data_IF_947583023070
#
_entry.id   IF_947583023070
#
_cell.length_a   1.000
_cell.length_b   1.000
_cell.length_c   1.000
_cell.angle_alpha   90.00
_cell.angle_beta   90.00
_cell.angle_gamma   90.00
#
_symmetry.space_group_name_H-M   'P 1'
#
loop_
_entity.id
_entity.type
_entity.pdbx_description
1 polymer ?
#
# COMPACT_ATOMS: atom_id res chain seq x y z
N UNK A 1 -3.65 14.53 13.98
CA UNK A 1 -3.31 13.38 14.84
C UNK A 1 -4.16 12.07 14.96
N UNK A 2 -4.42 11.60 14.11
CA UNK A 2 -5.85 10.56 14.69
C UNK A 2 -5.31 9.07 15.43
N UNK A 3 -6.61 8.71 16.34
CA UNK A 3 -5.27 7.65 16.97
C UNK A 3 -6.19 6.51 16.47
N UNK A 4 -5.81 6.10 15.62
CA UNK A 4 -6.66 4.83 15.25
C UNK A 4 -5.71 3.52 14.68
N UNK A 5 -4.52 3.72 15.01
CA UNK A 5 -3.58 2.36 14.63
C UNK A 5 -3.33 1.71 16.27
N UNK A 6 -3.84 1.15 16.69
CA UNK A 6 -3.86 0.52 18.12
C UNK A 6 -4.96 -0.84 17.49
N UNK A 7 -4.26 -2.08 17.49
CA UNK A 7 -4.59 -3.92 17.53
C UNK A 7 -5.90 -3.50 18.40
N UNK A 8 -7.12 -4.24 17.57
CA UNK A 8 -8.14 -4.14 18.64
C UNK A 8 -8.58 -5.82 18.57
N UNK A 9 -8.75 -6.16 19.81
CA UNK A 9 -9.61 -7.50 20.22
C UNK A 9 -11.51 -6.86 20.66
N UNK A 10 -11.79 -7.86 19.66
CA UNK A 10 -13.12 -7.97 19.87
C UNK A 10 -13.77 -9.23 20.19
N UNK A 11 -15.15 -9.42 21.19
CA UNK A 11 -15.34 -10.18 21.27
C UNK A 11 -17.33 -9.73 21.06
N UNK A 12 -18.04 -10.33 19.93
CA UNK A 12 -19.24 -10.29 20.32
C UNK A 12 -20.20 -10.20 21.75
N UNK A 13 -20.88 -9.77 22.27
CA UNK A 13 -21.67 -9.58 23.18
C UNK A 13 -22.66 -10.88 23.52
N UNK A 14 -23.08 -11.72 24.48
CA UNK A 14 -23.89 -12.62 23.78
C UNK A 14 -24.99 -12.16 23.75
N UNK A 15 -26.13 -13.04 23.48
CA UNK A 15 -27.30 -12.67 23.07
C UNK A 15 -28.79 -11.63 23.68
N UNK A 16 -28.45 -11.65 25.29
CA UNK A 16 -28.79 -11.79 26.59
C UNK A 16 -28.09 -10.52 26.89
N UNK A 17 -27.27 -10.12 27.00
CA UNK A 17 -26.35 -9.28 27.27
C UNK A 17 -26.50 -7.75 26.87
N UNK A 18 -26.98 -7.26 27.86
CA UNK A 18 -27.06 -5.45 27.86
C UNK A 18 -26.19 -4.83 27.59
N UNK A 19 -25.78 -4.04 26.77
CA UNK A 19 -24.65 -3.73 26.60
C UNK A 19 -24.73 -2.09 26.90
N UNK A 20 -24.13 -1.43 27.99
CA UNK A 20 -24.71 0.08 28.75
C UNK A 20 -23.97 1.03 27.27
N UNK A 21 -24.73 1.74 26.66
CA UNK A 21 -24.06 3.23 25.37
C UNK A 21 -23.59 2.59 24.02
N UNK A 22 -24.21 1.42 23.82
CA UNK A 22 -23.98 1.45 22.42
C UNK A 22 -25.56 1.02 21.20
N UNK A 23 -26.20 1.79 20.81
CA UNK A 23 -27.44 0.99 19.70
C UNK A 23 -26.62 0.98 18.41
N UNK A 24 -26.48 -0.60 18.24
CA UNK A 24 -25.65 -0.84 16.71
C UNK A 24 -27.13 -0.60 15.76
N UNK A 25 -26.19 -0.41 14.48
CA UNK A 25 -27.12 -0.33 13.66
C UNK A 25 -28.00 -1.30 12.95
N UNK A 26 -29.28 -1.48 12.32
CA UNK A 26 -29.55 -2.86 11.63
C UNK A 26 -28.21 -2.95 10.92
N UNK A 27 -27.91 -2.68 10.16
CA UNK A 27 -26.57 -3.26 9.29
C UNK A 27 -25.55 -4.16 10.38
N UNK A 28 -24.88 -3.98 11.29
CA UNK A 28 -24.05 -4.20 12.51
C UNK A 28 -24.76 -5.35 12.80
N UNK A 29 -25.98 -5.18 13.88
CA UNK A 29 -26.90 -6.68 13.89
C UNK A 29 -26.66 -7.38 13.09
N UNK A 30 -27.45 -7.39 11.93
CA UNK A 30 -27.73 -8.14 10.75
C UNK A 30 -25.89 -8.92 10.51
N UNK A 31 -25.25 -8.21 10.85
CA UNK A 31 -23.51 -8.97 10.61
C UNK A 31 -23.51 -9.60 11.85
N UNK A 32 -23.74 -9.09 12.82
CA UNK A 32 -23.25 -9.57 14.19
C UNK A 32 -24.14 -11.38 14.08
N UNK A 33 -25.19 -11.30 13.83
CA UNK A 33 -26.40 -12.79 13.51
C UNK A 33 -25.06 -13.57 12.80
N UNK A 34 -24.77 -12.93 11.46
CA UNK A 34 -24.32 -13.62 10.52
C UNK A 34 -22.96 -14.38 11.29
N UNK A 35 -22.39 -13.85 12.12
CA UNK A 35 -20.97 -14.09 12.38
C UNK A 35 -21.58 -15.30 13.63
N UNK A 36 -22.51 -14.80 14.15
CA UNK A 36 -22.89 -16.00 15.32
C UNK A 36 -23.57 -17.38 14.65
N UNK A 37 -24.27 -16.82 13.29
CA UNK A 37 -24.20 -18.52 12.56
C UNK A 37 -23.33 -19.38 12.05
N UNK A 38 -22.50 -18.85 12.13
CA UNK A 38 -20.98 -19.59 11.72
C UNK A 38 -19.97 -19.68 13.05
N UNK A 39 -20.29 -19.43 14.43
CA UNK A 39 -19.57 -19.35 15.32
C UNK A 39 -18.81 -18.68 15.51
N UNK A 40 -18.46 -17.56 15.12
CA UNK A 40 -17.55 -16.45 14.98
C UNK A 40 -17.93 -15.67 16.08
N UNK A 41 -16.92 -15.70 17.49
CA UNK A 41 -17.84 -14.66 18.30
C UNK A 41 -16.45 -13.58 19.12
N UNK A 42 -15.29 -14.25 18.81
CA UNK A 42 -14.16 -13.55 18.95
C UNK A 42 -13.08 -13.27 18.06
N UNK A 43 -12.48 -12.17 17.84
CA UNK A 43 -11.05 -11.91 16.92
C UNK A 43 -10.39 -10.64 16.99
N UNK A 44 -9.58 -10.78 16.85
CA UNK A 44 -8.52 -9.60 16.81
C UNK A 44 -8.34 -9.31 15.51
N UNK A 45 -8.43 -8.10 14.98
CA UNK A 45 -8.11 -6.87 13.49
C UNK A 45 -6.66 -6.38 13.67
N UNK A 46 -5.19 -6.59 13.45
CA UNK A 46 -4.17 -5.82 13.27
C UNK A 46 -4.53 -4.57 11.83
N UNK A 47 -4.22 -3.53 12.39
CA UNK A 47 -4.31 -2.39 11.27
C UNK A 47 -2.85 -2.66 10.95
N UNK A 48 -2.78 -2.22 9.45
CA UNK A 48 -0.88 -2.13 9.25
C UNK A 48 -1.08 -0.67 8.51
N UNK A 49 -0.05 -0.46 8.61
CA UNK A 49 0.08 1.07 7.79
C UNK A 49 0.89 0.90 6.06
N UNK A 50 -0.11 0.68 5.68
CA UNK A 50 1.16 1.15 4.08
C UNK A 50 1.30 2.11 3.73
N UNK A 51 2.25 2.42 2.98
CA UNK A 51 2.83 3.62 2.54
C UNK A 51 1.74 4.48 1.64
N UNK A 52 1.96 5.84 1.64
CA UNK A 52 1.02 6.64 1.21
C UNK A 52 -0.83 7.03 1.79
N UNK A 53 -0.86 6.75 3.01
CA UNK A 53 -1.62 7.21 3.69
C UNK A 53 -2.81 5.95 3.95
N UNK A 54 -1.83 4.65 3.19
CA UNK A 54 -3.05 3.39 2.66
C UNK A 54 -2.52 2.82 3.98
N UNK A 55 -4.25 2.42 4.56
CA UNK A 55 -4.39 1.23 5.61
C UNK A 55 -4.75 -0.44 5.16
N UNK A 56 -3.86 -1.37 5.73
CA UNK A 56 -4.35 -2.97 5.27
C UNK A 56 -5.17 -3.28 7.00
N UNK A 57 -5.40 -4.31 6.75
CA UNK A 57 -6.00 -5.00 7.98
C UNK A 57 -5.91 -6.46 7.83
N UNK A 58 -5.35 -7.29 9.00
CA UNK A 58 -5.55 -8.67 8.72
C UNK A 58 -6.47 -8.78 10.17
N UNK A 59 -7.51 -9.81 9.94
CA UNK A 59 -8.26 -10.13 10.81
C UNK A 59 -8.55 -11.35 11.36
N UNK A 60 -8.35 -12.42 12.62
CA UNK A 60 -8.35 -13.44 12.46
C UNK A 60 -9.42 -13.60 13.88
N UNK A 61 -10.38 -14.70 13.04
CA UNK A 61 -11.10 -14.78 14.20
C UNK A 61 -11.04 -16.32 14.98
N UNK A 62 -11.78 -16.59 15.79
CA UNK A 62 -11.49 -17.78 17.02
C UNK A 62 -13.23 -18.18 17.00
N UNK A 63 -13.45 -19.53 16.88
CA UNK A 63 -14.65 -20.49 16.92
C UNK A 63 -15.03 -19.92 18.75
N UNK A 64 -16.17 -20.31 18.82
CA UNK A 64 -17.19 -20.14 19.81
C UNK A 64 -16.58 -20.93 21.21
N UNK A 65 -16.44 -22.08 20.91
CA UNK A 65 -15.74 -23.42 21.70
C UNK A 65 -14.32 -23.41 21.94
N UNK A 66 -12.83 -22.29 21.14
CA UNK A 66 -11.94 -22.57 21.71
C UNK A 66 -11.93 -20.35 21.19
N UNK A 67 -11.63 -20.27 23.47
CA UNK A 67 -11.96 -18.86 23.44
C UNK A 67 -9.78 -18.78 23.71
N UNK A 68 -9.87 -18.00 22.64
CA UNK A 68 -8.76 -17.22 22.61
C UNK A 68 -7.85 -16.08 23.36
N UNK A 69 -7.43 -15.84 24.74
CA UNK A 69 -6.60 -15.20 25.26
C UNK A 69 -5.81 -14.21 23.97
N UNK A 70 -5.86 -13.06 23.64
CA UNK A 70 -4.78 -12.63 23.02
C UNK A 70 -3.82 -11.70 23.86
N UNK A 71 -2.64 -12.13 24.50
CA UNK A 71 -2.11 -11.64 24.66
C UNK A 71 -1.19 -10.70 24.62
N UNK A 72 -0.51 -9.81 25.33
CA UNK A 72 0.37 -9.10 24.50
C UNK A 72 1.54 -9.21 23.76
N UNK A 73 2.48 -10.61 24.04
CA UNK A 73 3.33 -10.81 23.53
C UNK A 73 2.82 -11.17 21.95
N UNK A 74 1.69 -12.13 22.13
CA UNK A 74 1.15 -12.53 20.92
C UNK A 74 0.72 -11.65 19.79
N UNK A 75 -0.16 -10.58 20.24
CA UNK A 75 -0.46 -9.27 19.55
C UNK A 75 0.90 -8.65 18.83
N UNK A 76 1.88 -8.39 19.40
CA UNK A 76 3.29 -8.04 19.01
C UNK A 76 3.74 -8.71 17.87
N UNK A 77 3.77 -10.03 18.26
CA UNK A 77 4.43 -10.82 17.05
C UNK A 77 3.00 -11.51 15.57
N UNK A 78 2.16 -11.11 15.98
CA UNK A 78 1.19 -10.78 15.10
C UNK A 78 1.35 -9.97 14.30
N UNK A 79 1.51 -8.56 15.11
CA UNK A 79 1.74 -7.04 14.28
C UNK A 79 2.80 -7.42 13.28
N UNK A 80 3.84 -7.66 13.84
CA UNK A 80 4.99 -7.68 13.01
C UNK A 80 5.07 -8.85 12.12
N UNK A 81 4.14 -10.26 12.00
CA UNK A 81 3.80 -10.90 11.24
C UNK A 81 2.99 -10.42 9.96
N UNK A 82 2.22 -9.52 10.21
CA UNK A 82 0.90 -9.17 9.22
C UNK A 82 1.96 -7.93 9.06
N UNK A 83 2.75 -7.06 9.44
CA UNK A 83 3.66 -5.82 8.77
C UNK A 83 4.64 -6.50 7.37
N UNK A 84 5.17 -7.93 7.78
CA UNK A 84 5.93 -8.44 7.14
C UNK A 84 5.10 -9.20 5.54
N UNK A 85 3.97 -9.74 5.55
CA UNK A 85 2.98 -10.35 4.94
C UNK A 85 2.92 -8.97 3.95
N UNK A 86 2.01 -7.83 4.00
CA UNK A 86 1.81 -6.81 3.80
C UNK A 86 3.11 -6.60 2.85
N UNK A 87 4.22 -6.31 3.53
CA UNK A 87 5.67 -6.10 2.70
C UNK A 87 6.05 -6.85 1.72
N UNK A 88 5.59 -8.41 1.97
CA UNK A 88 5.99 -9.39 1.11
C UNK A 88 4.62 -9.22 -0.01
N UNK A 89 3.51 -8.37 0.05
CA UNK A 89 2.53 -8.56 -0.77
C UNK A 89 2.51 -7.60 -1.71
N UNK A 90 3.36 -6.22 -1.16
CA UNK A 90 3.43 -5.25 -1.80
C UNK A 90 4.61 -5.31 -2.65
N UNK A 91 5.81 -5.99 -2.50
CA UNK A 91 6.53 -6.35 -3.21
C UNK A 91 6.33 -7.11 -4.44
N UNK A 92 5.33 -7.76 -4.14
CA UNK A 92 4.98 -8.79 -5.28
C UNK A 92 4.14 -8.48 -5.78
N UNK A 93 2.95 -7.32 -5.59
CA UNK A 93 2.20 -6.64 -6.76
C UNK A 93 2.82 -5.55 -7.01
N UNK A 94 3.81 -4.95 -7.03
CA UNK A 94 4.69 -4.67 -7.67
C UNK A 94 5.57 -5.22 -9.01
N UNK A 95 5.26 -6.35 -9.04
CA UNK A 95 5.79 -7.28 -9.66
C UNK A 95 4.39 -7.43 -10.87
N UNK A 96 3.01 -7.65 -10.40
CA UNK A 96 1.84 -7.83 -10.68
C UNK A 96 1.35 -6.80 -11.73
N UNK A 97 1.52 -5.02 -10.89
CA UNK A 97 0.81 -3.76 -11.15
C UNK A 97 2.00 -3.91 -12.72
N UNK A 98 1.37 -4.30 -13.92
CA UNK A 98 2.11 -4.21 -15.25
C UNK A 98 1.96 -2.13 -15.16
N UNK A 99 3.22 -2.12 -14.83
CA UNK A 99 3.37 -0.32 -15.15
C UNK A 99 3.02 0.32 -16.33
N UNK A 100 2.00 1.06 -16.30
CA UNK A 100 1.89 1.87 -17.64
C UNK A 100 2.81 2.46 -18.17
N UNK A 101 4.18 2.99 -17.69
CA UNK A 101 5.36 3.47 -18.43
C UNK A 101 6.11 2.44 -19.10
N UNK A 102 7.24 2.44 -19.31
CA UNK A 102 8.30 2.06 -20.47
C UNK A 102 9.30 1.89 -19.54
N UNK A 103 10.11 1.41 -19.48
CA UNK A 103 11.86 1.25 -18.74
C UNK A 103 12.12 3.12 -18.93
N UNK A 104 12.22 3.36 -20.30
CA UNK A 104 12.59 4.70 -20.43
C UNK A 104 12.17 6.17 -20.49
N UNK A 105 10.59 5.95 -19.73
CA UNK A 105 9.73 6.42 -19.26
C UNK A 105 9.84 6.94 -17.52
N UNK A 106 10.31 5.71 -17.18
CA UNK A 106 10.36 5.32 -15.61
C UNK A 106 11.78 5.96 -15.25
N UNK A 107 12.74 5.62 -16.09
CA UNK A 107 14.34 6.20 -16.07
C UNK A 107 14.29 7.54 -16.08
N UNK A 108 13.66 8.19 -16.51
CA UNK A 108 13.23 9.92 -17.27
C UNK A 108 12.71 10.23 -15.88
N UNK A 109 11.27 9.63 -15.11
CA UNK A 109 11.13 10.64 -14.29
C UNK A 109 11.89 10.27 -12.83
N UNK A 110 12.39 9.38 -13.00
CA UNK A 110 13.50 8.85 -11.63
C UNK A 110 14.32 10.07 -11.31
N UNK A 111 14.97 10.30 -12.27
CA UNK A 111 15.88 11.59 -12.57
C UNK A 111 15.26 12.91 -12.20
N UNK A 112 13.78 12.80 -13.37
CA UNK A 112 13.06 13.88 -12.47
C UNK A 112 12.81 14.11 -10.89
N UNK A 113 12.24 13.34 -10.68
CA UNK A 113 12.37 13.36 -9.31
C UNK A 113 13.15 13.73 -8.24
N UNK A 114 14.10 13.30 -8.42
CA UNK A 114 16.01 14.29 -7.87
C UNK A 114 15.95 16.21 -8.48
N UNK A 115 15.02 16.36 -9.05
CA UNK A 115 15.18 17.38 -9.78
C UNK A 115 15.63 17.89 -10.80
N UNK A 116 16.23 17.06 -11.37
CA UNK A 116 17.32 16.99 -12.71
C UNK A 116 16.23 17.79 -14.34
N UNK A 117 17.37 18.73 -14.55
CA UNK A 117 16.52 18.88 -15.85
C UNK A 117 16.23 18.16 -16.79
N UNK A 118 15.67 18.48 -18.36
CA UNK A 118 15.57 17.24 -19.40
C UNK A 118 17.09 17.24 -19.90
N UNK A 119 17.69 18.49 -19.71
CA UNK A 119 18.90 18.41 -20.72
C UNK A 119 19.91 17.45 -19.66
N UNK A 120 20.12 17.76 -18.15
CA UNK A 120 20.66 16.89 -17.75
C UNK A 120 20.67 15.68 -17.64
N UNK A 121 19.04 15.18 -17.57
CA UNK A 121 18.60 13.60 -17.52
C UNK A 121 19.33 13.08 -19.14
N UNK A 122 19.02 13.84 -20.14
CA UNK A 122 19.94 13.36 -21.36
C UNK A 122 20.88 12.91 -21.73
N UNK A 123 22.08 13.82 -20.97
CA UNK A 123 23.51 13.86 -20.15
C UNK A 123 23.78 12.70 -19.50
N UNK A 124 23.09 12.15 -18.72
CA UNK A 124 23.08 10.87 -17.91
C UNK A 124 22.64 9.87 -18.53
N UNK A 125 21.93 9.81 -19.57
CA UNK A 125 21.17 8.67 -20.30
C UNK A 125 21.36 8.38 -21.27
N UNK A 126 22.39 9.36 -22.40
CA UNK A 126 22.98 9.28 -23.79
C UNK A 126 22.39 9.99 -24.30
N UNK A 127 20.98 10.11 -24.59
CA UNK A 127 20.34 10.60 -25.22
C UNK A 127 19.83 12.27 -25.70
N UNK A 128 19.49 12.81 -26.95
CA UNK A 128 18.87 13.92 -26.69
C UNK A 128 18.01 14.84 -25.50
N UNK A 129 17.92 16.25 -25.48
CA UNK A 129 16.69 16.68 -24.60
C UNK A 129 15.51 16.61 -25.39
N UNK A 130 15.33 16.50 -26.55
CA UNK A 130 13.97 16.06 -27.19
C UNK A 130 13.59 15.04 -26.95
N UNK A 131 13.99 13.72 -26.88
CA UNK A 131 13.98 12.66 -26.63
C UNK A 131 13.49 12.44 -24.87
N UNK A 132 14.27 13.29 -24.02
CA UNK A 132 13.56 12.88 -23.10
C UNK A 132 12.35 13.84 -22.10
N UNK A 133 12.29 14.76 -23.24
CA UNK A 133 11.21 15.40 -23.20
C UNK A 133 9.95 14.25 -23.83
N UNK A 134 10.28 13.85 -24.86
CA UNK A 134 8.95 13.52 -24.84
C UNK A 134 8.46 12.10 -24.26
N UNK A 135 9.68 11.67 -23.73
CA UNK A 135 9.15 10.65 -22.89
C UNK A 135 8.83 10.94 -21.30
N UNK A 136 9.11 12.04 -20.81
CA UNK A 136 8.15 12.65 -19.93
C UNK A 136 7.18 13.49 -20.28
N UNK A 137 6.63 14.01 -21.66
CA UNK A 137 5.31 14.12 -21.96
C UNK A 137 4.74 12.79 -22.09
N UNK A 138 5.07 11.74 -22.43
CA UNK A 138 4.36 10.50 -23.07
C UNK A 138 4.22 10.13 -21.21
N UNK A 139 4.99 10.28 -20.07
CA UNK A 139 4.48 9.50 -19.08
C UNK A 139 3.92 10.71 -17.83
N UNK A 140 3.10 12.16 -18.37
CA UNK A 140 2.27 12.79 -17.89
C UNK A 140 1.06 12.06 -18.60
N UNK A 141 0.79 12.13 -19.76
CA UNK A 141 -0.17 11.54 -20.51
C UNK A 141 -0.68 10.07 -19.71
N UNK A 142 0.28 9.07 -19.69
CA UNK A 142 0.22 8.18 -18.96
C UNK A 142 -0.80 7.59 -17.43
N UNK A 143 0.02 8.59 -16.77
CA UNK A 143 -0.15 8.30 -15.37
C UNK A 143 -1.89 9.45 -15.54
N UNK A 144 -2.18 10.14 -16.24
CA UNK A 144 -3.26 11.28 -16.20
C UNK A 144 -2.61 12.74 -15.25
N UNK A 145 -1.17 12.88 -15.78
CA UNK A 145 -0.77 14.00 -14.82
C UNK A 145 -1.32 15.35 -15.30
N UNK A 146 -1.16 16.30 -14.38
CA UNK A 146 -1.36 17.67 -15.34
C UNK A 146 -0.01 18.45 -15.82
N UNK A 147 1.07 18.10 -15.37
CA UNK A 147 2.10 18.47 -14.98
C UNK A 147 3.17 17.80 -14.93
N UNK A 148 4.31 18.00 -15.09
CA UNK A 148 5.48 17.16 -14.66
C UNK A 148 6.04 16.82 -13.33
N UNK A 149 5.92 17.81 -12.39
CA UNK A 149 5.69 17.56 -10.80
C UNK A 149 4.75 16.61 -10.26
N UNK A 150 3.64 16.86 -10.90
CA UNK A 150 2.19 15.68 -10.84
C UNK A 150 2.58 14.48 -11.40
N UNK A 151 3.39 14.02 -12.22
CA UNK A 151 3.41 12.93 -12.55
C UNK A 151 4.37 12.11 -12.08
N UNK A 152 5.69 12.81 -11.11
CA UNK A 152 6.42 12.39 -10.40
C UNK A 152 5.88 12.37 -8.67
N UNK A 153 4.80 12.54 -8.79
CA UNK A 153 4.44 12.46 -7.47
C UNK A 153 3.34 11.59 -7.81
N UNK A 154 2.59 11.47 -9.08
CA UNK A 154 1.92 9.66 -8.88
C UNK A 154 2.70 8.62 -9.35
N UNK A 155 3.79 8.75 -10.11
CA UNK A 155 4.69 7.82 -10.07
C UNK A 155 5.40 7.27 -9.11
N UNK A 156 5.46 8.09 -7.91
CA UNK A 156 5.98 7.65 -6.43
C UNK A 156 4.85 7.18 -6.07
N UNK A 157 3.73 7.72 -6.00
CA UNK A 157 2.56 7.35 -5.11
C UNK A 157 2.19 5.58 -5.96
N UNK A 158 2.73 5.50 -6.75
CA UNK A 158 1.79 4.18 -7.22
C UNK A 158 3.40 3.52 -6.81
N UNK A 159 4.51 3.85 -6.38
CA UNK A 159 5.71 3.08 -6.32
C UNK A 159 6.44 2.48 -7.80
N UNK A 160 6.12 3.17 -8.85
CA UNK A 160 6.70 3.10 -9.98
C UNK A 160 8.03 3.61 -9.68
N UNK A 161 8.49 4.58 -9.39
CA UNK A 161 9.30 4.87 -8.91
C UNK A 161 10.30 5.34 -7.34
N UNK A 162 10.97 4.94 -6.87
CA UNK A 162 11.65 5.27 -5.90
C UNK A 162 12.41 6.70 -5.98
N UNK A 163 12.61 7.25 -4.81
CA UNK A 163 13.22 8.32 -5.07
C UNK A 163 15.00 7.92 -4.68
N UNK A 164 14.83 7.02 -3.93
CA UNK A 164 16.38 6.47 -3.46
C UNK A 164 17.09 6.16 -4.31
N UNK A 165 18.60 6.42 -3.54
CA UNK A 165 19.94 5.90 -4.91
C UNK A 165 19.76 4.95 -5.47
N UNK A 166 19.39 5.12 -7.06
CA UNK A 166 19.67 3.71 -7.91
C UNK A 166 20.95 4.38 -8.36
N UNK A 167 21.94 3.51 -8.42
CA UNK A 167 23.86 3.82 -9.42
C UNK A 167 23.04 3.85 -10.82
N UNK A 168 23.39 4.08 -11.64
CA UNK A 168 22.58 4.31 -12.82
C UNK A 168 23.00 2.78 -13.55
N UNK A 169 22.16 2.12 -13.89
CA UNK A 169 21.85 0.69 -14.11
C UNK A 169 22.96 0.60 -15.57
N UNK A 170 23.81 -0.69 -15.84
CA UNK A 170 24.60 -0.80 -16.75
C UNK A 170 23.78 -1.21 -17.81
N UNK A 171 22.72 -0.94 -18.01
CA UNK A 171 21.62 -1.52 -19.14
C UNK A 171 22.19 -1.09 -20.41
N UNK A 172 22.83 -2.26 -21.42
CA UNK A 172 23.41 -2.01 -22.62
C UNK A 172 22.42 -1.74 -23.15
N UNK A 173 22.89 -0.38 -24.40
CA UNK A 173 21.67 -0.09 -25.17
C UNK A 173 21.47 -0.87 -26.49
N UNK A 174 20.85 -1.63 -26.59
CA UNK A 174 20.18 -2.38 -27.49
C UNK A 174 20.21 -1.94 -29.13
N UNK A 175 21.09 -0.42 -29.65
CA UNK A 175 21.10 -0.13 -30.50
C UNK A 175 22.29 0.58 -30.35
N UNK A 176 23.30 -0.41 -30.54
CA UNK A 176 24.47 -0.25 -31.50
C UNK A 176 24.95 -1.89 -31.90
#
# INVERSE_FOLDING_TARGET
MRKTSASCHWTLPAPQQSLPAMEFTSRQRHSMEYMRKFDIQQGLTIPVRLPFDRTGCVTWFAAADNRVTFDRPLVEHLQIAVQRFFDGIDRSRLWIATSPLSPRETECLHWAARGLSDKNIARLIDRSADTVTFHVRSSIRKLDAVNRTHAVALAVRASLIEPTDLEPSPVPNPRN
#
